data_IF_488612824801
#
_entry.id   IF_488612824801
#
_cell.length_a   1.000
_cell.length_b   1.000
_cell.length_c   1.000
_cell.angle_alpha   90.00
_cell.angle_beta   90.00
_cell.angle_gamma   90.00
#
_symmetry.space_group_name_H-M   'P 1'
#
loop_
_entity.id
_entity.type
_entity.pdbx_description
1 polymer ?
#
# COMPACT_ATOMS: atom_id res chain seq x y z
N UNK A 1 -57.27 -3.53 -10.45
CA UNK A 1 -56.08 -3.42 -9.53
C UNK A 1 -56.29 -2.14 -8.47
N UNK A 2 -57.48 -1.97 -8.40
CA UNK A 2 -57.78 -1.29 -7.06
C UNK A 2 -58.18 -1.11 -6.18
N UNK A 3 -58.78 -2.73 -5.88
CA UNK A 3 -59.55 -3.19 -4.53
C UNK A 3 -58.61 -3.31 -3.16
N UNK A 4 -57.48 -2.98 -3.43
CA UNK A 4 -56.39 -3.22 -2.54
C UNK A 4 -56.12 -1.40 -1.87
N UNK A 5 -56.40 -0.45 -2.76
CA UNK A 5 -55.97 1.01 -2.69
C UNK A 5 -56.54 1.41 -0.94
N UNK A 6 -57.87 1.08 -0.86
CA UNK A 6 -58.17 1.64 0.51
C UNK A 6 -58.15 0.81 1.94
N UNK A 7 -57.76 -0.57 1.57
CA UNK A 7 -57.13 -1.74 2.43
C UNK A 7 -56.01 -1.07 3.54
N UNK A 8 -55.24 -0.19 3.36
CA UNK A 8 -54.25 0.19 4.04
C UNK A 8 -55.05 0.96 5.19
N UNK A 9 -55.42 1.73 4.48
CA UNK A 9 -56.40 3.01 5.63
C UNK A 9 -57.65 1.99 6.60
N UNK A 10 -58.32 0.97 5.95
CA UNK A 10 -59.28 0.38 6.66
C UNK A 10 -58.84 -0.70 7.50
N UNK A 11 -57.11 -1.56 7.42
CA UNK A 11 -56.80 -2.32 8.25
C UNK A 11 -55.99 -1.68 9.66
N UNK A 12 -55.14 -1.00 8.88
CA UNK A 12 -53.60 -0.06 9.49
C UNK A 12 -53.62 1.22 9.95
N UNK A 13 -54.88 2.04 9.20
CA UNK A 13 -55.28 3.48 9.80
C UNK A 13 -54.52 4.43 9.37
N UNK A 14 -54.70 5.53 9.22
CA UNK A 14 -54.15 6.60 8.88
C UNK A 14 -52.82 7.16 9.38
N UNK A 15 -52.38 6.35 10.82
CA UNK A 15 -51.14 6.27 11.38
C UNK A 15 -50.48 5.30 10.96
N UNK A 16 -50.24 4.92 9.44
CA UNK A 16 -49.40 3.45 9.44
C UNK A 16 -48.08 3.91 9.11
N UNK A 17 -47.79 5.10 9.07
CA UNK A 17 -46.24 5.36 9.03
C UNK A 17 -45.85 5.28 10.12
N UNK A 18 -46.24 5.68 11.30
CA UNK A 18 -45.73 5.46 12.84
C UNK A 18 -46.03 4.00 13.46
N UNK A 19 -47.43 3.57 13.38
CA UNK A 19 -47.01 2.25 13.71
C UNK A 19 -47.39 0.96 13.07
N UNK A 20 -46.63 1.07 11.98
CA UNK A 20 -46.24 0.02 10.71
C UNK A 20 -44.72 0.50 10.25
N UNK A 21 -44.72 1.23 9.26
CA UNK A 21 -43.31 1.55 8.61
C UNK A 21 -42.23 1.82 9.34
N UNK A 22 -42.56 3.07 10.66
CA UNK A 22 -41.44 3.33 11.48
C UNK A 22 -40.75 1.84 12.69
N UNK A 23 -41.64 1.45 13.04
CA UNK A 23 -41.02 -0.10 13.62
C UNK A 23 -40.53 -0.71 13.05
N UNK A 24 -41.41 -1.36 11.71
CA UNK A 24 -40.70 -2.21 10.69
C UNK A 24 -38.72 -2.00 10.04
N UNK A 25 -39.10 -0.43 10.20
CA UNK A 25 -37.67 0.27 9.39
C UNK A 25 -36.67 -0.24 10.79
N UNK A 26 -37.11 0.52 11.98
CA UNK A 26 -36.19 0.55 12.96
C UNK A 26 -36.12 -0.85 13.57
N UNK A 27 -37.15 -1.97 13.56
CA UNK A 27 -36.45 -3.62 13.62
C UNK A 27 -35.60 -3.95 12.93
N UNK A 28 -35.70 -4.06 11.23
CA UNK A 28 -34.93 -4.13 10.66
C UNK A 28 -33.02 -3.51 10.37
N UNK A 29 -33.52 -2.58 10.90
CA UNK A 29 -32.15 -1.36 11.39
C UNK A 29 -31.26 -2.14 12.31
N UNK A 30 -32.29 -2.38 13.74
CA UNK A 30 -31.38 -2.61 14.66
C UNK A 30 -30.88 -4.22 14.42
N UNK A 31 -31.88 -5.38 13.87
CA UNK A 31 -30.93 -6.64 13.51
C UNK A 31 -30.02 -6.64 12.59
N UNK A 32 -29.99 -5.64 11.35
CA UNK A 32 -29.00 -5.66 10.53
C UNK A 32 -27.48 -5.50 11.15
N UNK A 33 -27.76 -4.03 11.93
CA UNK A 33 -26.58 -3.23 12.36
C UNK A 33 -26.49 -4.09 13.85
N UNK A 34 -26.62 -4.96 14.28
CA UNK A 34 -26.65 -5.74 15.35
C UNK A 34 -25.26 -7.00 14.79
N UNK A 35 -25.58 -7.31 13.60
CA UNK A 35 -25.03 -8.01 12.55
C UNK A 35 -23.20 -7.75 12.25
N UNK A 36 -23.14 -6.62 12.71
CA UNK A 36 -21.93 -5.60 12.12
C UNK A 36 -21.12 -5.00 13.42
N UNK A 37 -20.11 -5.03 13.50
CA UNK A 37 -18.79 -4.66 14.52
C UNK A 37 -18.65 -2.97 13.92
N UNK A 38 -18.97 -1.94 14.86
CA UNK A 38 -19.06 -0.87 14.85
C UNK A 38 -17.90 0.07 13.68
N UNK A 39 -16.65 -0.60 13.70
CA UNK A 39 -15.46 -0.29 12.61
C UNK A 39 -16.30 -0.78 11.13
N UNK A 40 -17.39 -1.46 10.97
CA UNK A 40 -17.55 -2.04 9.46
C UNK A 40 -18.88 -0.73 9.56
N UNK A 41 -19.83 -0.40 10.77
CA UNK A 41 -21.30 0.69 10.33
C UNK A 41 -20.25 2.00 9.41
N UNK A 42 -18.72 2.33 10.10
CA UNK A 42 -18.35 3.60 9.45
C UNK A 42 -17.61 3.81 8.14
N UNK A 43 -17.54 2.92 7.54
CA UNK A 43 -17.20 3.19 6.25
C UNK A 43 -17.31 1.80 5.02
N UNK A 44 -17.20 0.70 5.67
CA UNK A 44 -16.16 -0.36 4.83
C UNK A 44 -17.77 -1.12 4.15
N UNK A 45 -18.94 -0.91 4.52
CA UNK A 45 -19.99 -1.86 4.08
C UNK A 45 -21.47 -0.90 4.74
N UNK A 46 -21.46 0.22 4.24
CA UNK A 46 -22.43 1.17 4.32
C UNK A 46 -24.00 0.86 3.34
N UNK A 47 -22.84 0.35 2.14
CA UNK A 47 -23.94 0.33 1.00
C UNK A 47 -24.29 -1.15 1.11
N UNK A 48 -24.05 -2.11 1.54
CA UNK A 48 -24.60 -3.09 2.09
C UNK A 48 -25.22 -2.98 2.82
N UNK A 49 -24.97 -2.94 4.18
CA UNK A 49 -26.01 -2.49 5.31
C UNK A 49 -27.41 -1.94 4.61
N UNK A 50 -27.11 -1.13 4.06
CA UNK A 50 -28.29 -0.21 3.52
C UNK A 50 -28.77 -0.99 2.72
N UNK A 51 -28.64 -2.17 1.98
CA UNK A 51 -29.34 -3.14 1.09
C UNK A 51 -30.40 -4.19 2.22
N UNK A 52 -29.32 -4.47 2.95
CA UNK A 52 -29.53 -5.20 4.09
C UNK A 52 -30.96 -4.49 4.32
N UNK A 53 -30.98 -3.89 5.20
CA UNK A 53 -31.84 -2.92 5.85
C UNK A 53 -33.35 -3.00 4.83
N UNK A 54 -32.94 -2.37 3.53
CA UNK A 54 -34.14 -2.25 2.61
C UNK A 54 -34.30 -3.31 2.64
N UNK A 55 -34.40 -5.04 2.21
CA UNK A 55 -34.44 -6.38 2.08
C UNK A 55 -35.32 -6.35 3.57
N UNK A 56 -34.75 -6.90 4.46
CA UNK A 56 -35.12 -6.76 5.71
C UNK A 56 -36.73 -6.04 5.88
N UNK A 57 -37.09 -4.88 5.81
CA UNK A 57 -37.83 -3.88 5.83
C UNK A 57 -38.65 -4.16 4.72
N UNK A 58 -38.53 -4.80 3.91
CA UNK A 58 -39.77 -5.06 2.33
C UNK A 58 -40.26 -6.33 2.84
N UNK A 59 -39.35 -7.21 3.79
CA UNK A 59 -40.05 -8.87 4.38
C UNK A 59 -41.10 -8.46 5.27
N UNK A 60 -40.71 -7.29 6.03
CA UNK A 60 -41.46 -7.17 7.19
C UNK A 60 -42.94 -6.67 6.61
N UNK A 61 -42.85 -5.84 5.51
CA UNK A 61 -44.11 -4.72 4.81
C UNK A 61 -44.70 -5.96 3.89
N UNK A 62 -44.63 -6.88 3.31
CA UNK A 62 -44.77 -7.57 2.15
C UNK A 62 -46.46 -7.92 2.32
N UNK A 63 -46.68 -8.35 3.56
CA UNK A 63 -48.34 -8.35 3.55
C UNK A 63 -49.31 -6.98 4.18
N UNK A 64 -48.65 -5.68 3.79
CA UNK A 64 -48.89 -4.84 4.80
C UNK A 64 -49.37 -3.29 4.01
N UNK A 65 -49.29 -3.75 2.58
CA UNK A 65 -50.38 -2.84 1.66
C UNK A 65 -49.33 -1.97 1.17
N UNK A 66 -47.92 -1.86 1.92
CA UNK A 66 -47.32 -0.91 1.86
C UNK A 66 -45.76 -0.78 0.73
N UNK A 67 -45.49 0.01 -0.42
CA UNK A 67 -44.36 -0.96 -1.25
C UNK A 67 -43.08 0.48 -0.73
N UNK A 68 -41.83 -0.08 -0.36
CA UNK A 68 -40.98 0.73 0.30
C UNK A 68 -39.89 0.74 -1.55
N UNK A 69 -39.86 1.61 -1.72
CA UNK A 69 -39.02 1.85 -3.04
C UNK A 69 -37.10 2.03 -2.36
N UNK A 70 -37.17 2.54 -1.40
CA UNK A 70 -35.48 2.53 -0.58
C UNK A 70 -35.72 2.87 0.66
N UNK A 71 -34.40 2.54 1.19
CA UNK A 71 -34.20 2.91 2.48
C UNK A 71 -32.74 3.15 2.67
N UNK A 72 -32.56 4.72 2.90
CA UNK A 72 -31.27 5.49 3.27
C UNK A 72 -31.06 5.87 4.51
N UNK A 73 -29.34 5.40 4.40
CA UNK A 73 -28.75 5.76 5.72
C UNK A 73 -28.30 6.86 5.79
N UNK A 74 -28.61 8.02 6.26
CA UNK A 74 -28.40 9.52 6.31
C UNK A 74 -26.55 9.49 7.19
N UNK A 75 -26.81 9.47 8.23
CA UNK A 75 -25.89 9.13 9.48
C UNK A 75 -25.54 7.86 10.38
N UNK A 76 -24.19 7.67 10.83
CA UNK A 76 -24.34 7.07 12.09
C UNK A 76 -23.63 7.82 12.95
N UNK A 77 -24.01 7.88 14.29
CA UNK A 77 -23.32 8.50 14.99
C UNK A 77 -22.82 7.46 15.95
N UNK A 78 -21.66 7.54 16.31
CA UNK A 78 -20.92 6.51 17.26
C UNK A 78 -20.55 7.24 18.77
N UNK A 79 -20.25 6.88 20.04
CA UNK A 79 -20.28 7.69 21.15
C UNK A 79 -18.43 8.00 21.22
N UNK A 80 -18.18 9.09 21.26
CA UNK A 80 -16.79 9.70 21.07
C UNK A 80 -15.82 8.40 20.88
N UNK A 81 -16.14 8.18 22.45
CA UNK A 81 -15.32 6.90 22.85
C UNK A 81 -14.96 5.82 22.35
N UNK A 82 -15.76 5.25 21.73
CA UNK A 82 -15.60 3.80 20.25
C UNK A 82 -15.15 4.75 19.29
N UNK A 83 -15.39 5.98 18.58
CA UNK A 83 -14.63 6.68 17.85
C UNK A 83 -13.08 6.73 17.51
N UNK A 84 -12.83 7.29 19.08
CA UNK A 84 -11.57 7.28 19.46
C UNK A 84 -10.97 6.02 19.46
N UNK A 85 -11.26 5.43 20.56
CA UNK A 85 -10.48 3.99 19.77
C UNK A 85 -10.54 3.40 18.89
N UNK A 86 -11.42 3.47 18.02
CA UNK A 86 -11.57 2.84 16.22
C UNK A 86 -10.53 3.73 15.55
N UNK A 87 -10.80 4.61 15.84
CA UNK A 87 -9.45 5.55 15.19
C UNK A 87 -7.39 5.27 15.72
N UNK A 88 -7.75 4.93 16.95
CA UNK A 88 -6.57 4.96 17.50
C UNK A 88 -6.16 3.50 17.19
N UNK A 89 -6.94 2.35 17.24
CA UNK A 89 -6.67 1.03 16.65
C UNK A 89 -5.86 1.06 15.26
N UNK A 90 -7.00 2.20 14.44
CA UNK A 90 -6.63 2.17 12.69
C UNK A 90 -5.51 2.41 12.52
N UNK A 91 -4.75 3.72 13.68
CA UNK A 91 -3.66 3.92 13.09
C UNK A 91 -2.80 3.21 13.24
N UNK A 92 -2.65 2.45 14.76
CA UNK A 92 -1.70 1.66 15.02
C UNK A 92 -1.36 0.74 14.03
N UNK A 93 -2.64 -0.22 13.44
CA UNK A 93 -2.48 -1.03 12.28
C UNK A 93 -1.97 -0.65 11.18
N UNK A 94 -1.89 0.64 10.86
CA UNK A 94 -1.53 1.57 9.52
C UNK A 94 0.21 1.57 9.77
N UNK A 95 0.43 1.88 11.09
CA UNK A 95 2.07 2.32 11.66
C UNK A 95 2.51 1.02 11.60
N UNK A 96 2.11 -0.29 12.44
CA UNK A 96 2.35 -1.71 11.95
C UNK A 96 2.64 -1.85 10.37
N UNK A 97 2.05 -1.83 9.44
CA UNK A 97 2.23 -2.46 8.38
C UNK A 97 2.84 -1.57 7.86
N UNK A 98 3.09 0.04 8.05
CA UNK A 98 4.24 0.63 7.44
C UNK A 98 5.68 0.51 7.86
N UNK A 99 5.84 0.08 9.05
CA UNK A 99 6.96 -0.65 10.13
C UNK A 99 7.38 -1.83 8.98
N UNK A 100 6.24 -2.84 8.62
CA UNK A 100 6.85 -4.11 7.99
C UNK A 100 7.08 -3.66 6.41
N UNK A 101 6.69 -2.96 5.94
CA UNK A 101 6.95 -2.43 4.49
C UNK A 101 8.23 -1.75 4.59
N UNK A 102 8.60 -1.03 5.37
CA UNK A 102 10.08 -0.61 6.12
C UNK A 102 11.30 -1.27 6.29
N UNK A 103 10.77 -2.45 6.75
CA UNK A 103 11.84 -3.78 7.41
C UNK A 103 12.13 -4.53 5.79
N UNK A 104 10.66 -4.58 5.28
CA UNK A 104 11.23 -5.61 3.93
C UNK A 104 11.94 -4.72 3.16
N UNK A 105 11.71 -3.27 3.14
CA UNK A 105 12.52 -3.05 2.27
C UNK A 105 13.66 -2.20 2.53
N UNK A 106 14.52 -2.37 3.46
CA UNK A 106 15.87 -2.58 4.48
C UNK A 106 16.13 -3.81 4.03
N UNK A 107 15.61 -4.70 3.93
CA UNK A 107 16.06 -6.26 3.62
C UNK A 107 16.70 -6.28 2.25
N UNK A 108 15.90 -6.21 1.28
CA UNK A 108 15.76 -6.19 -0.06
C UNK A 108 17.22 -5.25 -0.40
N UNK A 109 16.75 -3.95 0.31
CA UNK A 109 18.10 -3.06 0.04
C UNK A 109 19.39 -3.43 0.89
N UNK A 110 19.35 -4.44 1.50
CA UNK A 110 20.71 -5.11 2.11
C UNK A 110 21.43 -5.98 1.41
N UNK A 111 20.40 -6.94 0.68
CA UNK A 111 20.38 -8.05 0.07
C UNK A 111 21.06 -7.43 -1.76
N UNK A 112 20.34 -6.44 -1.78
CA UNK A 112 20.62 -6.44 -3.23
C UNK A 112 22.07 -5.20 -3.08
N UNK A 113 22.40 -4.72 -1.97
CA UNK A 113 24.41 -4.56 -1.91
C UNK A 113 24.85 -5.81 -1.60
N UNK A 114 24.79 -6.65 -1.04
CA UNK A 114 25.25 -7.64 -1.04
C UNK A 114 25.51 -8.13 -1.83
N UNK A 115 24.72 -8.43 -3.15
CA UNK A 115 24.74 -8.97 -4.77
C UNK A 115 25.39 -8.47 -5.66
N UNK A 116 25.68 -6.89 -5.34
CA UNK A 116 26.64 -6.17 -6.12
C UNK A 116 28.05 -6.09 -5.33
N UNK A 117 27.97 -6.01 -4.35
CA UNK A 117 29.75 -6.48 -3.52
C UNK A 117 30.36 -7.61 -3.89
N UNK A 118 29.05 -8.53 -4.03
CA UNK A 118 29.64 -10.29 -4.81
C UNK A 118 29.98 -10.30 -6.08
N UNK A 119 28.66 -9.20 -7.01
CA UNK A 119 29.34 -9.36 -8.35
C UNK A 119 30.80 -8.21 -8.48
N UNK A 120 30.85 -7.16 -8.18
CA UNK A 120 32.05 -6.74 -8.31
C UNK A 120 32.87 -7.17 -7.86
N UNK A 121 33.05 -8.39 -6.84
CA UNK A 121 34.77 -9.16 -5.98
C UNK A 121 34.65 -9.73 -7.41
N UNK A 122 33.96 -10.46 -7.53
CA UNK A 122 33.75 -11.99 -8.61
C UNK A 122 34.67 -10.80 -9.67
N UNK A 123 34.11 -9.85 -10.54
CA UNK A 123 34.44 -9.19 -11.49
C UNK A 123 35.98 -8.96 -11.66
N UNK A 124 36.59 -8.00 -10.52
CA UNK A 124 37.39 -8.07 -10.06
C UNK A 124 38.68 -9.13 -9.52
N UNK A 125 38.40 -10.53 -9.55
CA UNK A 125 38.76 -11.95 -8.83
C UNK A 125 39.02 -12.52 -10.55
N UNK A 126 38.01 -12.73 -11.70
CA UNK A 126 38.09 -12.52 -12.70
C UNK A 126 39.37 -12.20 -13.55
N UNK A 127 39.10 -10.25 -13.60
CA UNK A 127 39.87 -9.51 -13.83
C UNK A 127 41.74 -9.54 -13.26
N UNK A 128 41.98 -10.09 -12.34
CA UNK A 128 43.06 -10.48 -11.72
C UNK A 128 43.72 -11.82 -12.18
N UNK A 129 42.47 -12.79 -12.58
CA UNK A 129 43.21 -13.78 -13.15
C UNK A 129 43.67 -13.75 -14.38
N UNK A 130 42.70 -12.78 -15.38
CA UNK A 130 42.73 -12.40 -16.70
C UNK A 130 44.42 -11.55 -16.87
N UNK A 131 45.12 -10.68 -15.81
CA UNK A 131 45.67 -9.85 -16.06
C UNK A 131 47.23 -10.61 -15.98
N UNK A 132 47.41 -10.89 -17.13
CA UNK A 132 48.99 -11.42 -17.64
C UNK A 132 50.17 -10.60 -17.28
N UNK A 133 51.32 -10.86 -16.70
CA UNK A 133 52.37 -9.55 -16.76
C UNK A 133 52.50 -8.61 -18.38
N UNK A 134 52.25 -9.08 -19.47
CA UNK A 134 52.25 -9.00 -20.66
C UNK A 134 51.27 -8.31 -20.91
N UNK A 135 50.18 -8.07 -20.73
CA UNK A 135 48.97 -7.64 -20.62
C UNK A 135 48.87 -6.11 -20.10
N UNK A 136 49.75 -6.58 -18.76
CA UNK A 136 50.07 -5.11 -17.79
C UNK A 136 51.10 -4.25 -18.16
N UNK A 137 51.96 -4.90 -18.95
CA UNK A 137 53.46 -4.05 -19.83
C UNK A 137 52.30 -3.25 -20.91
N UNK A 138 51.76 -4.12 -21.62
CA UNK A 138 51.15 -3.35 -22.75
C UNK A 138 49.99 -2.23 -22.26
N UNK A 139 49.07 -2.54 -21.33
CA UNK A 139 48.38 -1.19 -20.85
C UNK A 139 49.71 0.05 -20.38
N UNK A 140 50.74 -0.42 -19.45
CA UNK A 140 51.52 0.43 -19.13
C UNK A 140 52.12 1.59 -20.43
N UNK A 141 52.03 0.41 -21.17
CA UNK A 141 52.36 1.33 -22.82
C UNK A 141 51.74 2.02 -23.46
N UNK A 142 50.55 1.47 -23.43
CA UNK A 142 49.14 2.35 -23.61
C UNK A 142 48.68 3.54 -22.95
N UNK A 143 48.68 3.37 -21.75
CA UNK A 143 48.51 4.70 -20.87
C UNK A 143 50.14 5.67 -21.19
N UNK A 144 50.95 5.39 -21.41
CA UNK A 144 52.08 6.03 -21.15
C UNK A 144 51.80 6.78 -23.01
N UNK A 145 51.82 5.91 -23.69
CA UNK A 145 51.27 6.69 -25.60
C UNK A 145 50.04 7.61 -25.38
N UNK A 146 48.90 7.59 -24.37
CA UNK A 146 48.10 8.64 -23.81
C UNK A 146 48.63 9.80 -23.40
N UNK A 147 49.12 9.57 -22.47
CA UNK A 147 49.98 10.42 -21.58
C UNK A 147 51.10 11.17 -22.73
N UNK A 148 51.75 10.86 -23.57
CA UNK A 148 52.25 11.43 -24.56
C UNK A 148 51.70 12.70 -25.87
N UNK A 149 50.31 11.95 -25.93
CA UNK A 149 49.06 12.66 -27.25
C UNK A 149 48.70 13.93 -26.50
N UNK A 150 48.50 13.89 -24.78
CA UNK A 150 47.68 15.04 -24.17
C UNK A 150 48.92 16.02 -24.21
N UNK A 151 47.72 17.15 -24.58
CA UNK A 151 48.49 18.83 -24.76
C UNK A 151 49.10 19.42 -23.57
N UNK A 152 49.01 18.45 -22.51
CA UNK A 152 49.19 19.44 -21.17
C UNK A 152 51.11 19.14 -20.82
N UNK A 153 52.28 20.05 -20.73
CA UNK A 153 53.60 19.67 -20.18
C UNK A 153 53.38 18.70 -18.96
N UNK A 154 54.26 17.53 -19.12
CA UNK A 154 54.07 16.53 -18.42
C UNK A 154 55.90 16.25 -17.73
N UNK A 155 56.11 16.32 -16.89
CA UNK A 155 57.51 15.09 -16.26
C UNK A 155 57.25 13.78 -16.09
N UNK A 156 57.85 12.99 -16.55
CA UNK A 156 57.77 11.91 -16.66
C UNK A 156 59.42 11.20 -15.30
N UNK A 157 58.87 10.38 -14.36
CA UNK A 157 60.10 9.64 -13.41
C UNK A 157 60.33 8.39 -14.09
N UNK A 158 61.03 7.53 -14.17
CA UNK A 158 61.66 6.53 -15.02
C UNK A 158 62.30 5.93 -13.82
N UNK A 159 62.21 5.08 -12.67
CA UNK A 159 62.89 4.25 -11.71
C UNK A 159 63.83 3.25 -12.04
N UNK A 160 64.72 3.61 -11.57
CA UNK A 160 65.84 2.18 -11.62
C UNK A 160 65.88 0.82 -11.70
N UNK A 161 64.17 0.72 -11.39
CA UNK A 161 64.06 -0.87 -11.34
C UNK A 161 64.12 -1.76 -13.12
N UNK A 162 64.13 -2.96 -12.64
CA UNK A 162 64.59 -3.71 -14.03
C UNK A 162 63.42 -3.57 -15.05
N UNK A 163 62.22 -3.28 -14.53
CA UNK A 163 60.63 -3.54 -15.48
C UNK A 163 60.62 -1.98 -16.42
N UNK A 164 61.60 -0.88 -16.27
CA UNK A 164 61.46 0.70 -16.85
C UNK A 164 60.31 1.15 -16.67
N UNK A 165 58.77 0.78 -16.18
CA UNK A 165 58.02 1.40 -15.98
C UNK A 165 57.71 2.84 -15.65
N UNK A 166 57.19 3.96 -15.53
CA UNK A 166 57.15 5.16 -15.19
C UNK A 166 56.58 5.05 -13.62
N UNK A 167 56.91 5.75 -12.91
CA UNK A 167 56.39 6.23 -11.47
C UNK A 167 55.56 7.10 -11.71
N UNK A 168 54.71 7.22 -11.02
CA UNK A 168 53.61 8.17 -11.13
C UNK A 168 53.56 8.11 -9.44
N UNK A 169 54.22 9.51 -9.06
CA UNK A 169 54.30 10.14 -8.05
C UNK A 169 53.05 10.79 -7.74
N UNK A 170 52.26 10.26 -6.90
CA UNK A 170 50.89 10.99 -6.72
C UNK A 170 51.39 11.32 -4.89
N UNK A 171 51.13 12.82 -4.89
CA UNK A 171 50.96 13.53 -3.80
C UNK A 171 50.22 13.22 -2.27
N UNK A 172 50.49 13.18 -1.34
CA UNK A 172 50.08 12.26 -0.11
C UNK A 172 48.57 11.82 -0.04
#
# INVERSE_FOLDING_TARGET
>A
EYSALGKLHQEKGEAYIQRLLQPAIRSATRAVVGRYNPEQLYASKREAIQKEIFDETNLLLEDQYVQVNEVLVRDVSLPSTIKEAIERKLRQEQESLEYEFRLTKAEQEAERQRIDAEGKATANRILSESLTDKVLQEKGIQATLELAKSPNAKTVVIGSGESGLPIILGNN
#
